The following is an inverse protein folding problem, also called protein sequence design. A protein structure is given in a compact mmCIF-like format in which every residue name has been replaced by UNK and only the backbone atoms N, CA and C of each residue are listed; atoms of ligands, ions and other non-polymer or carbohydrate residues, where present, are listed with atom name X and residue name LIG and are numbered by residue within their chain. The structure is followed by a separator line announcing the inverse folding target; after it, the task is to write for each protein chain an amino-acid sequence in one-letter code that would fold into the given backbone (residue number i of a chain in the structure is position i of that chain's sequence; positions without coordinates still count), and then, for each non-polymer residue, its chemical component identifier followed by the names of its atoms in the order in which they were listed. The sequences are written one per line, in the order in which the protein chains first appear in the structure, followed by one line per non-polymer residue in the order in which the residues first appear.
data_IF_348127735468
#
_entry.id   IF_348127735468
#
_cell.length_a   1.000
_cell.length_b   1.000
_cell.length_c   1.000
_cell.angle_alpha   90.00
_cell.angle_beta   90.00
_cell.angle_gamma   90.00
#
_symmetry.space_group_name_H-M   'P 1'
#
loop_
_entity.id
_entity.type
_entity.pdbx_description
1 polymer ?
#
# COMPACT_ATOMS: atom_id res chain seq x y z
N UNK A 1 -32.52 18.38 -17.80
CA UNK A 1 -31.79 18.51 -18.81
C UNK A 1 -30.98 19.53 -18.46
N UNK A 2 -29.99 19.18 -17.70
CA UNK A 2 -28.47 20.34 -16.96
C UNK A 2 -27.85 19.86 -18.13
N UNK A 3 -26.96 20.40 -18.21
CA UNK A 3 -25.55 20.48 -19.74
C UNK A 3 -24.82 19.54 -18.99
N UNK A 4 -24.82 19.18 -17.55
CA UNK A 4 -23.75 18.24 -16.77
C UNK A 4 -23.56 16.81 -17.24
N UNK A 5 -25.06 16.59 -17.09
CA UNK A 5 -25.87 14.65 -17.32
C UNK A 5 -25.33 14.86 -19.35
N UNK A 6 -24.71 16.20 -19.78
CA UNK A 6 -24.73 15.74 -21.33
C UNK A 6 -23.11 15.52 -21.48
N UNK A 7 -22.43 16.38 -20.63
CA UNK A 7 -21.22 16.08 -20.27
C UNK A 7 -20.31 14.89 -20.01
N UNK A 8 -21.64 14.29 -19.09
CA UNK A 8 -20.98 13.38 -18.36
C UNK A 8 -21.45 12.40 -19.55
N UNK A 9 -22.62 12.29 -20.25
CA UNK A 9 -22.33 10.81 -21.53
C UNK A 9 -22.38 11.31 -22.43
N UNK A 10 -21.26 12.29 -23.06
CA UNK A 10 -20.18 12.44 -24.30
C UNK A 10 -18.76 12.14 -23.56
N UNK A 11 -18.54 11.90 -22.21
CA UNK A 11 -17.60 11.44 -21.90
C UNK A 11 -17.62 9.53 -21.59
N UNK A 12 -18.69 9.55 -20.94
CA UNK A 12 -18.84 7.95 -21.44
C UNK A 12 -18.83 7.46 -22.88
N UNK A 13 -19.88 8.16 -24.12
CA UNK A 13 -19.66 7.61 -25.25
C UNK A 13 -17.96 7.58 -25.94
N UNK A 14 -17.41 8.91 -25.31
CA UNK A 14 -16.10 9.27 -26.53
C UNK A 14 -15.08 7.59 -25.76
N UNK A 15 -15.37 6.91 -24.11
CA UNK A 15 -14.86 5.55 -23.57
C UNK A 15 -15.57 4.21 -24.23
N UNK A 16 -16.24 4.00 -24.94
CA UNK A 16 -16.93 3.27 -25.81
C UNK A 16 -16.28 3.01 -26.72
N UNK A 17 -15.87 1.50 -26.67
CA UNK A 17 -14.83 0.67 -27.71
C UNK A 17 -14.70 0.33 -29.05
N UNK A 18 -14.86 1.61 -29.64
CA UNK A 18 -14.98 1.60 -31.26
C UNK A 18 -14.21 2.55 -31.83
N UNK A 19 -13.40 3.53 -31.20
CA UNK A 19 -12.70 4.53 -31.78
C UNK A 19 -11.54 4.21 -32.21
N UNK A 20 -10.74 4.84 -33.00
CA UNK A 20 -9.11 4.63 -33.63
C UNK A 20 -8.25 4.97 -32.28
N UNK A 21 -8.59 5.27 -30.80
CA UNK A 21 -8.22 5.19 -29.74
C UNK A 21 -8.63 4.25 -28.69
N UNK A 22 -9.83 3.11 -29.17
CA UNK A 22 -10.37 2.43 -27.98
C UNK A 22 -8.87 1.51 -27.95
N UNK A 23 -9.00 0.89 -26.76
CA UNK A 23 -7.92 -0.32 -26.33
C UNK A 23 -8.60 -1.35 -27.20
N UNK A 24 -7.16 -2.04 -27.36
CA UNK A 24 -6.88 -3.18 -28.07
C UNK A 24 -7.53 -4.41 -27.33
N UNK A 25 -8.79 -5.11 -27.60
CA UNK A 25 -9.26 -5.91 -27.00
C UNK A 25 -8.54 -7.48 -26.81
N UNK A 26 -7.50 -7.59 -27.45
CA UNK A 26 -6.94 -8.24 -26.90
C UNK A 26 -5.39 -7.92 -26.36
N UNK A 27 -4.79 -6.88 -26.06
CA UNK A 27 -4.20 -6.20 -25.18
C UNK A 27 -4.99 -5.89 -23.47
N UNK A 28 -5.77 -6.18 -23.10
CA UNK A 28 -6.18 -6.10 -21.84
C UNK A 28 -6.22 -7.29 -21.10
N UNK A 29 -4.84 -7.98 -21.07
CA UNK A 29 -5.17 -9.10 -20.18
C UNK A 29 -4.36 -8.10 -18.75
N UNK A 30 -4.39 -9.41 -17.61
CA UNK A 30 -4.21 -8.58 -16.33
C UNK A 30 -2.60 -7.83 -15.85
N UNK A 31 -2.08 -8.95 -17.17
CA UNK A 31 -0.43 -8.30 -17.49
C UNK A 31 -0.19 -6.42 -17.65
N UNK A 32 -1.78 -6.36 -18.26
CA UNK A 32 -1.35 -5.46 -19.45
C UNK A 32 -1.83 -3.93 -18.46
N UNK A 33 -3.14 -4.33 -17.47
CA UNK A 33 -3.61 -3.36 -16.72
C UNK A 33 -2.60 -3.28 -15.51
N UNK A 34 -2.43 -4.29 -14.63
CA UNK A 34 -0.82 -3.78 -13.88
C UNK A 34 0.48 -3.33 -14.19
N UNK A 35 0.66 -3.62 -15.58
CA UNK A 35 1.55 -2.62 -16.31
C UNK A 35 1.35 -1.45 -16.11
N UNK A 36 0.26 -0.57 -16.57
CA UNK A 36 0.10 0.35 -16.31
C UNK A 36 -0.36 0.89 -15.33
N UNK A 37 -0.71 0.19 -14.79
CA UNK A 37 -0.68 0.37 -12.86
C UNK A 37 0.86 1.00 -12.20
N UNK A 38 1.30 0.04 -12.84
CA UNK A 38 2.86 0.30 -11.98
C UNK A 38 3.59 1.35 -13.04
N UNK A 39 3.06 1.94 -13.72
CA UNK A 39 3.66 2.97 -14.77
C UNK A 39 2.90 3.92 -14.17
N UNK A 40 2.14 3.92 -14.39
CA UNK A 40 1.38 5.34 -13.38
C UNK A 40 1.82 5.79 -11.93
N UNK A 41 2.36 4.82 -10.98
CA UNK A 41 2.54 4.26 -9.90
C UNK A 41 4.23 5.23 -9.86
N UNK A 42 5.02 4.86 -10.39
CA UNK A 42 6.36 4.88 -10.67
C UNK A 42 6.01 6.26 -11.45
N UNK A 43 5.36 7.13 -12.13
CA UNK A 43 5.23 8.68 -12.66
C UNK A 43 4.94 9.23 -11.43
N UNK A 44 3.78 9.11 -10.83
CA UNK A 44 3.29 9.94 -9.48
C UNK A 44 4.49 10.05 -8.63
N UNK A 45 5.05 9.09 -8.16
CA UNK A 45 6.05 8.59 -7.29
C UNK A 45 7.20 9.67 -7.67
N UNK A 46 8.02 9.73 -9.10
CA UNK A 46 8.56 10.45 -8.93
C UNK A 46 8.21 12.33 -9.26
N UNK A 47 6.90 12.45 -10.10
CA UNK A 47 6.45 13.84 -10.02
C UNK A 47 6.29 14.69 -8.13
N UNK A 48 5.84 13.58 -7.42
CA UNK A 48 6.44 14.06 -6.13
C UNK A 48 7.51 14.25 -5.50
N UNK A 49 8.59 13.34 -5.71
CA UNK A 49 9.83 13.39 -5.52
C UNK A 49 10.07 14.65 -6.26
N UNK A 50 10.08 15.48 -7.33
CA UNK A 50 10.31 16.90 -8.02
C UNK A 50 9.48 17.91 -7.80
N UNK A 51 8.98 17.45 -7.23
CA UNK A 51 7.24 18.87 -6.95
C UNK A 51 8.20 19.88 -6.01
N UNK A 52 8.02 21.24 -7.03
CA UNK A 52 8.94 22.48 -6.11
C UNK A 52 8.69 22.13 -4.83
N UNK A 53 9.21 23.29 -3.89
CA UNK A 53 9.13 23.98 -2.65
C UNK A 53 7.98 25.09 -2.81
N UNK A 54 7.00 25.41 -1.97
CA UNK A 54 6.46 26.77 -1.73
C UNK A 54 7.32 28.05 -2.17
N UNK A 55 8.95 28.36 -1.83
CA UNK A 55 9.90 28.76 -2.32
C UNK A 55 10.09 29.03 -3.84
N UNK A 56 10.08 28.08 -4.37
CA UNK A 56 10.78 27.30 -5.51
C UNK A 56 9.39 28.05 -6.32
N UNK A 57 8.28 27.71 -5.79
CA UNK A 57 6.75 28.08 -6.50
C UNK A 57 6.53 29.15 -6.66
N UNK A 58 7.11 30.16 -5.74
CA UNK A 58 6.81 31.27 -5.78
C UNK A 58 7.85 32.20 -6.40
N UNK A 59 9.34 31.66 -6.71
CA UNK A 59 9.82 32.59 -7.80
C UNK A 59 9.87 31.93 -9.36
N UNK A 60 9.36 30.34 -9.34
CA UNK A 60 8.81 30.05 -10.50
C UNK A 60 7.80 31.04 -11.13
N UNK A 61 6.69 31.15 -10.31
CA UNK A 61 5.58 31.97 -10.66
C UNK A 61 5.97 33.00 -11.20
N UNK A 62 6.81 33.53 -10.02
CA UNK A 62 6.73 35.30 -10.03
C UNK A 62 7.94 36.11 -11.34
N UNK A 63 8.39 34.99 -12.47
CA UNK A 63 9.50 35.07 -13.16
C UNK A 63 8.45 35.47 -14.40
N UNK A 64 9.05 37.23 -14.95
CA UNK A 64 7.89 37.71 -15.80
C UNK A 64 8.84 37.52 -17.11
N UNK A 65 10.06 36.74 -16.89
CA UNK A 65 10.61 36.97 -18.43
C UNK A 65 9.81 35.76 -18.93
N UNK A 66 10.97 35.71 -20.66
CA UNK A 66 9.88 34.49 -21.38
C UNK A 66 10.40 33.35 -21.10
N UNK A 67 9.73 32.29 -21.31
CA UNK A 67 9.16 30.85 -20.79
C UNK A 67 10.73 30.25 -21.97
N UNK A 68 10.92 30.75 -23.58
CA UNK A 68 11.84 29.88 -23.92
C UNK A 68 13.44 30.30 -22.98
N UNK A 69 13.95 31.66 -22.50
CA UNK A 69 15.25 31.77 -21.17
C UNK A 69 15.45 31.00 -20.47
N UNK A 70 13.88 30.12 -19.62
CA UNK A 70 14.11 29.22 -18.79
C UNK A 70 15.09 28.20 -19.38
N UNK A 71 15.14 27.33 -18.93
CA UNK A 71 16.06 25.74 -19.10
C UNK A 71 14.84 24.81 -19.20
N UNK A 72 15.13 24.04 -19.92
CA UNK A 72 14.25 22.74 -19.88
C UNK A 72 13.18 22.38 -18.49
N UNK A 73 14.50 21.88 -17.20
CA UNK A 73 14.06 21.89 -16.34
C UNK A 73 13.36 22.79 -15.25
N UNK A 74 13.66 24.18 -15.57
CA UNK A 74 12.93 25.34 -14.96
C UNK A 74 11.61 24.92 -15.43
N UNK A 75 11.53 25.15 -17.20
CA UNK A 75 10.05 25.20 -17.20
C UNK A 75 9.30 23.85 -16.75
N UNK A 76 9.54 22.93 -16.67
CA UNK A 76 8.78 21.46 -16.18
C UNK A 76 8.56 22.19 -14.76
N UNK A 77 9.73 22.26 -13.73
CA UNK A 77 8.69 22.73 -12.80
C UNK A 77 7.93 24.44 -12.50
N UNK A 78 8.17 24.68 -13.34
CA UNK A 78 7.20 26.00 -13.55
C UNK A 78 6.13 25.95 -14.05
N UNK A 79 5.51 24.48 -14.83
CA UNK A 79 4.47 23.93 -15.00
C UNK A 79 3.86 23.03 -13.47
N UNK A 80 4.28 22.83 -13.38
CA UNK A 80 4.41 21.63 -12.06
C UNK A 80 3.90 22.94 -10.96
N UNK A 81 4.36 24.10 -10.70
CA UNK A 81 3.75 24.90 -9.92
C UNK A 81 2.80 25.31 -10.23
N UNK A 82 2.16 25.78 -11.13
CA UNK A 82 1.19 26.03 -11.97
C UNK A 82 -0.48 25.16 -11.38
N UNK A 83 0.29 23.73 -11.19
CA UNK A 83 -0.99 23.24 -10.72
C UNK A 83 -1.54 22.84 -9.36
N UNK A 84 -2.66 23.68 -8.77
CA UNK A 84 -3.05 23.71 -7.39
C UNK A 84 -3.55 23.13 -6.55
N UNK A 85 -2.09 22.88 -5.43
CA UNK A 85 -2.48 21.67 -4.77
C UNK A 85 -1.54 20.37 -5.57
N UNK A 86 -1.22 20.07 -5.99
CA UNK A 86 0.09 19.31 -6.92
C UNK A 86 0.39 18.21 -5.76
N UNK A 87 1.01 18.38 -5.05
CA UNK A 87 1.46 17.48 -4.00
C UNK A 87 0.36 16.62 -3.23
N UNK A 88 -0.97 17.23 -2.73
CA UNK A 88 -1.92 16.39 -2.02
C UNK A 88 -3.05 15.58 -3.15
N UNK A 89 -2.74 16.35 -4.59
CA UNK A 89 -3.16 15.55 -6.03
C UNK A 89 -3.10 14.05 -6.24
N UNK A 90 -1.51 14.10 -6.18
CA UNK A 90 -0.77 12.88 -6.28
C UNK A 90 -0.40 12.21 -5.19
N UNK A 91 -0.38 12.60 -3.99
CA UNK A 91 -0.79 11.77 -2.72
C UNK A 91 -2.26 10.32 -3.30
N UNK A 92 -3.26 11.48 -3.30
CA UNK A 92 -4.25 10.91 -3.32
C UNK A 92 -4.37 10.22 -4.81
N UNK A 93 -3.40 10.28 -5.80
CA UNK A 93 -3.63 9.18 -6.72
C UNK A 93 -2.73 8.05 -6.37
N UNK A 94 -1.44 8.30 -5.54
CA UNK A 94 -0.78 7.29 -5.22
C UNK A 94 -1.19 6.33 -3.73
N UNK A 95 -2.53 7.14 -2.97
CA UNK A 95 -3.41 6.02 -2.36
C UNK A 95 -4.30 5.49 -2.85
N UNK A 96 -4.71 5.63 -3.77
CA UNK A 96 -6.20 5.12 -4.41
C UNK A 96 -5.10 3.94 -5.24
N UNK A 97 -3.93 3.68 -5.86
CA UNK A 97 -3.25 3.32 -7.02
C UNK A 97 -3.08 1.79 -5.60
N UNK A 98 -2.65 2.06 -4.26
CA UNK A 98 -2.08 1.53 -3.71
C UNK A 98 -3.45 0.59 -2.72
N UNK A 99 -4.25 1.57 -2.54
CA UNK A 99 -5.43 0.97 -1.40
C UNK A 99 -5.52 -0.41 -1.36
N UNK A 100 -5.98 -0.77 -2.77
CA UNK A 100 -6.60 -2.17 -3.04
C UNK A 100 -5.43 -3.55 -2.38
N UNK A 101 -4.02 -2.97 -3.25
CA UNK A 101 -3.10 -4.30 -2.81
C UNK A 101 -2.65 -3.93 -1.15
N UNK A 102 -2.74 -3.03 -0.68
CA UNK A 102 -2.73 -2.92 0.94
C UNK A 102 -3.71 -3.37 1.71
N UNK A 103 -4.90 -3.20 1.48
CA UNK A 103 -6.21 -3.85 1.83
C UNK A 103 -5.93 -5.47 1.98
N UNK A 104 -5.52 -5.82 0.68
CA UNK A 104 -5.70 -7.26 0.18
C UNK A 104 -4.50 -8.45 1.22
N UNK A 105 -3.29 -7.63 1.17
CA UNK A 105 -2.12 -7.75 2.28
C UNK A 105 -3.07 -7.97 3.58
N UNK A 106 -2.91 -6.51 4.26
CA UNK A 106 -3.89 -6.53 5.53
C UNK A 106 -4.91 -7.90 5.63
N UNK A 107 -5.46 -7.79 4.80
CA UNK A 107 -7.04 -9.20 4.78
C UNK A 107 -5.79 -10.61 5.28
N UNK A 108 -5.03 -10.97 4.28
CA UNK A 108 -4.24 -12.45 3.94
C UNK A 108 -3.58 -12.23 5.71
N UNK A 109 -2.56 -11.13 5.90
CA UNK A 109 -1.73 -11.36 6.74
C UNK A 109 -2.78 -11.78 8.38
N UNK A 110 -3.96 -10.91 8.57
CA UNK A 110 -4.80 -11.31 9.76
C UNK A 110 -5.29 -12.54 9.37
N UNK A 111 -5.63 -13.05 8.31
CA UNK A 111 -6.34 -14.24 8.41
C UNK A 111 -5.16 -15.62 8.37
N UNK A 112 -3.92 -15.43 8.36
CA UNK A 112 -3.33 -16.25 8.49
C UNK A 112 -2.59 -16.09 10.20
N UNK A 113 -2.85 -15.05 10.85
CA UNK A 113 -2.67 -14.83 12.13
C UNK A 113 -3.73 -15.84 12.78
N UNK A 114 -4.50 -15.55 12.53
CA UNK A 114 -6.35 -16.22 13.32
C UNK A 114 -5.86 -17.23 12.86
N UNK A 115 -5.59 -18.04 11.86
CA UNK A 115 -5.31 -19.63 11.36
C UNK A 115 -4.01 -20.04 12.31
N UNK A 116 -3.00 -19.37 12.20
CA UNK A 116 -2.01 -19.59 13.00
C UNK A 116 -2.35 -19.73 14.35
N UNK A 117 -3.23 -19.09 15.28
CA UNK A 117 -3.67 -18.76 16.83
C UNK A 117 -4.52 -20.07 16.79
N UNK A 118 -5.61 -20.11 16.06
CA UNK A 118 -6.70 -20.93 16.40
C UNK A 118 -6.18 -22.61 16.30
N UNK A 119 -5.06 -22.85 15.57
CA UNK A 119 -4.31 -23.68 15.44
C UNK A 119 -3.35 -24.37 16.66
N UNK A 120 -2.68 -23.13 17.06
CA UNK A 120 -2.23 -23.31 18.83
C UNK A 120 -3.09 -23.66 19.50
N UNK A 121 -4.13 -22.95 19.70
CA UNK A 121 -5.65 -22.92 21.01
C UNK A 121 -5.44 -24.42 20.81
N UNK A 122 -6.41 -25.02 19.64
CA UNK A 122 -7.32 -26.44 19.22
C UNK A 122 -5.98 -27.63 19.41
N UNK A 123 -4.24 -27.14 19.60
CA UNK A 123 -3.84 -28.61 19.16
C UNK A 123 -3.82 -29.31 20.48
N UNK A 124 -4.35 -30.13 20.84
CA UNK A 124 -4.53 -31.23 21.68
C UNK A 124 -2.98 -32.04 22.01
N UNK A 125 -2.43 -31.98 20.73
CA UNK A 125 -0.87 -32.15 20.77
C UNK A 125 0.23 -31.23 21.74
N UNK A 126 0.04 -29.83 21.08
CA UNK A 126 1.04 -29.06 22.02
C UNK A 126 0.28 -28.69 23.40
N UNK A 127 -1.08 -29.37 23.65
CA UNK A 127 -1.19 -29.10 25.08
C UNK A 127 -1.19 -30.59 26.31
N UNK A 128 -0.85 -31.43 24.84
CA UNK A 128 -0.02 -32.90 26.28
C UNK A 128 1.31 -32.34 26.32
N UNK A 129 2.00 -31.92 24.90
CA UNK A 129 3.39 -31.58 25.44
C UNK A 129 3.50 -30.93 26.20
N UNK A 130 3.00 -29.86 26.78
CA UNK A 130 2.86 -28.62 27.32
C UNK A 130 3.04 -29.29 28.92
N UNK A 131 1.63 -30.33 28.65
CA UNK A 131 1.51 -31.02 30.14
C UNK A 131 2.57 -31.99 30.66
N UNK A 132 3.28 -32.50 30.07
CA UNK A 132 4.54 -33.60 29.61
C UNK A 132 6.13 -32.57 30.30
N UNK A 133 5.77 -31.45 29.69
CA UNK A 133 7.12 -30.85 30.12
C UNK A 133 7.37 -30.43 31.88
N UNK A 134 5.37 -29.98 31.69
CA UNK A 134 5.06 -29.44 33.12
C UNK A 134 5.61 -30.19 34.70
N UNK A 135 4.88 -31.79 33.85
CA UNK A 135 4.99 -32.99 35.35
C UNK A 135 6.82 -33.14 35.48
N UNK A 136 7.33 -32.99 33.81
CA UNK A 136 9.11 -33.49 34.36
C UNK A 136 9.53 -32.51 35.01
N UNK A 137 9.14 -31.40 34.53
CA UNK A 137 9.91 -29.48 35.56
C UNK A 137 9.65 -30.09 36.61
N UNK A 138 8.45 -30.15 37.21
CA UNK A 138 7.90 -30.28 38.55
C UNK A 138 8.38 -31.53 39.43
N UNK A 139 9.07 -32.86 38.98
CA UNK A 139 9.96 -33.75 39.51
C UNK A 139 11.12 -33.19 39.60
N UNK A 140 12.10 -32.92 38.21
CA UNK A 140 13.01 -32.68 38.78
C UNK A 140 13.04 -31.48 39.75
N UNK A 141 12.41 -30.36 39.96
CA UNK A 141 12.30 -29.33 40.89
C UNK A 141 11.93 -29.32 41.83
N UNK A 142 11.23 -30.89 42.08
CA UNK A 142 10.94 -31.02 44.04
C UNK A 142 11.78 -30.61 44.98
N UNK A 143 10.96 -29.91 45.92
CA UNK A 143 11.82 -29.31 47.20
C UNK A 143 12.51 -28.04 46.89
N UNK A 144 12.58 -27.33 45.69
CA UNK A 144 12.75 -26.09 45.40
C UNK A 144 11.62 -25.53 45.51
N UNK A 145 12.05 -23.96 45.10
CA UNK A 145 11.26 -22.74 45.09
C UNK A 145 10.54 -22.47 43.80
N UNK A 146 10.82 -23.70 42.61
CA UNK A 146 10.37 -23.47 41.37
C UNK A 146 9.91 -25.19 40.95
N UNK A 147 9.88 -25.86 41.79
CA UNK A 147 8.75 -27.09 42.26
C UNK A 147 7.25 -26.83 42.12
N UNK A 148 6.66 -27.89 41.95
CA UNK A 148 5.32 -27.94 42.13
C UNK A 148 4.73 -26.39 41.60
N UNK A 149 4.63 -26.02 40.12
CA UNK A 149 4.67 -24.62 39.67
C UNK A 149 2.84 -25.66 39.01
N UNK A 150 1.83 -24.49 38.52
CA UNK A 150 0.61 -24.88 37.65
C UNK A 150 0.76 -24.30 36.26
N UNK A 151 2.15 -24.14 36.22
CA UNK A 151 2.18 -23.90 34.67
C UNK A 151 3.34 -22.92 34.45
N UNK A 152 4.63 -22.40 33.26
CA UNK A 152 5.31 -22.02 32.60
C UNK A 152 5.08 -20.95 31.64
N UNK A 153 6.02 -20.01 31.48
CA UNK A 153 6.11 -19.10 30.61
C UNK A 153 6.65 -19.91 28.81
N UNK A 154 5.54 -19.79 28.18
CA UNK A 154 6.51 -20.24 27.00
C UNK A 154 7.92 -20.13 26.39
N UNK A 155 8.21 -18.80 26.54
CA UNK A 155 9.56 -18.67 26.24
C UNK A 155 10.55 -19.02 26.84
N UNK A 156 10.15 -20.11 28.61
CA UNK A 156 10.96 -20.87 28.75
C UNK A 156 11.22 -22.27 28.01
N UNK A 157 10.58 -22.68 27.11
CA UNK A 157 10.76 -23.60 26.00
C UNK A 157 11.89 -23.96 25.30
N UNK A 158 12.49 -22.55 25.20
CA UNK A 158 13.74 -22.45 24.35
C UNK A 158 15.14 -22.74 25.30
N UNK A 159 14.83 -22.68 26.54
CA UNK A 159 16.02 -22.91 27.31
C UNK A 159 15.68 -24.29 28.02
N UNK A 160 14.93 -25.44 27.67
CA UNK A 160 14.96 -26.49 27.84
C UNK A 160 15.94 -27.76 27.05
#
# INVERSE_FOLDING_TARGET
DTPAEELRDAILEANTTTGPFAPDPDADGPDAHEAEKQRVLAVATQVLEITPTAEESEKLLAYEGSEVELSKPDRYLRMLAFIPRLEARVRCVLFKLRFDDAIESAQADLLQLREATDKAVDSTLLHALLQAVLEVGNELNAGTQKGNAAGFRLSSLVRF
#
